data_IF_830866067453
#
_entry.id   IF_830866067453
#
_cell.length_a   1.000
_cell.length_b   1.000
_cell.length_c   1.000
_cell.angle_alpha   90.00
_cell.angle_beta   90.00
_cell.angle_gamma   90.00
#
_symmetry.space_group_name_H-M   'P 1'
#
loop_
_entity.id
_entity.type
_entity.pdbx_description
1 polymer ?
#
# COMPACT_ATOMS: atom_id res chain seq x y z
N UNK A 1 18.76 -14.08 -79.11
CA UNK A 1 19.99 -13.45 -78.86
C UNK A 1 20.00 -11.97 -78.29
N UNK A 2 20.14 -11.79 -77.32
CA UNK A 2 21.20 -11.34 -76.31
C UNK A 2 22.24 -10.31 -76.05
N UNK A 3 22.76 -9.65 -75.20
CA UNK A 3 22.48 -10.32 -74.10
C UNK A 3 22.46 -8.78 -72.91
N UNK A 4 22.13 -9.03 -71.98
CA UNK A 4 22.49 -7.88 -70.64
C UNK A 4 22.63 -6.26 -70.71
N UNK A 5 22.16 -5.29 -69.98
CA UNK A 5 22.28 -4.15 -69.98
C UNK A 5 22.54 -4.50 -68.58
N UNK A 6 23.63 -4.35 -68.07
CA UNK A 6 24.35 -4.59 -66.36
C UNK A 6 24.16 -3.24 -65.42
N UNK A 7 23.01 -3.21 -64.52
CA UNK A 7 23.24 -2.08 -64.30
C UNK A 7 23.39 -2.47 -62.57
N UNK A 8 24.70 -1.59 -62.14
CA UNK A 8 24.95 -1.90 -60.76
C UNK A 8 24.15 -0.65 -60.14
N UNK A 9 23.34 -1.49 -59.04
CA UNK A 9 22.33 -0.98 -57.96
C UNK A 9 23.57 -1.15 -56.58
N UNK A 10 23.87 0.21 -55.92
CA UNK A 10 24.11 -0.09 -54.88
C UNK A 10 23.37 -0.27 -54.07
N UNK A 11 23.29 -1.12 -52.69
CA UNK A 11 22.35 -1.23 -51.93
C UNK A 11 22.94 0.23 -50.65
N UNK A 12 21.72 1.25 -50.96
CA UNK A 12 21.34 1.97 -49.95
C UNK A 12 21.62 1.26 -48.41
N UNK A 13 22.30 1.66 -48.01
CA UNK A 13 22.64 1.17 -46.12
C UNK A 13 21.98 2.25 -45.26
N UNK A 14 20.22 1.91 -45.17
CA UNK A 14 19.54 3.25 -44.48
C UNK A 14 20.10 2.14 -42.70
N UNK A 15 20.53 3.04 -42.49
CA UNK A 15 21.08 3.09 -41.20
C UNK A 15 19.93 3.89 -39.65
N UNK A 16 19.25 3.02 -39.87
CA UNK A 16 18.23 2.81 -38.72
C UNK A 16 18.92 3.61 -37.41
N UNK A 17 18.99 4.83 -36.93
CA UNK A 17 19.09 5.74 -35.71
C UNK A 17 17.93 4.73 -34.70
N UNK A 18 18.32 3.90 -34.00
CA UNK A 18 17.40 3.14 -33.45
C UNK A 18 17.67 4.66 -32.21
N UNK A 19 16.38 5.35 -32.00
CA UNK A 19 16.32 6.06 -31.01
C UNK A 19 16.18 5.45 -29.76
N UNK A 20 17.50 5.55 -28.86
CA UNK A 20 17.79 4.30 -27.24
C UNK A 20 16.59 5.68 -26.34
N UNK A 21 15.52 5.07 -26.05
CA UNK A 21 15.05 6.29 -25.12
C UNK A 21 15.43 5.67 -23.39
N UNK A 22 15.72 6.86 -22.88
CA UNK A 22 16.77 6.42 -22.15
C UNK A 22 16.08 6.17 -20.50
N UNK A 23 16.63 5.19 -19.86
CA UNK A 23 15.96 4.43 -18.64
C UNK A 23 17.00 5.35 -17.61
N UNK A 24 16.56 6.67 -17.49
CA UNK A 24 17.90 7.88 -16.45
C UNK A 24 16.54 8.42 -16.17
N UNK A 25 14.87 8.30 -16.39
CA UNK A 25 14.20 9.33 -16.14
C UNK A 25 13.32 8.70 -14.82
N UNK A 26 13.48 7.22 -14.99
CA UNK A 26 12.42 6.29 -14.29
C UNK A 26 13.08 6.07 -12.77
N UNK A 27 14.85 6.38 -13.20
CA UNK A 27 15.63 6.32 -12.06
C UNK A 27 15.84 7.89 -10.80
N UNK A 28 15.05 8.51 -11.78
CA UNK A 28 15.24 10.22 -11.12
C UNK A 28 14.00 10.29 -10.39
N UNK A 29 12.76 9.28 -11.06
CA UNK A 29 11.56 9.39 -9.84
C UNK A 29 11.34 8.14 -9.27
N UNK A 30 12.15 7.26 -9.03
CA UNK A 30 12.25 6.60 -8.01
C UNK A 30 13.37 7.17 -6.85
N UNK A 31 14.34 7.58 -7.51
CA UNK A 31 15.10 8.39 -6.09
C UNK A 31 14.47 9.64 -5.43
N UNK A 32 13.19 10.37 -6.23
CA UNK A 32 12.38 11.28 -5.74
C UNK A 32 11.60 10.83 -4.68
N UNK A 33 10.60 9.63 -4.84
CA UNK A 33 9.46 8.93 -3.82
C UNK A 33 10.54 8.45 -3.00
N UNK A 34 12.07 7.65 -3.03
CA UNK A 34 12.84 7.36 -2.13
C UNK A 34 12.90 8.50 -1.17
N UNK A 35 13.41 9.83 -1.61
CA UNK A 35 13.61 11.17 -0.80
C UNK A 35 12.41 11.50 0.17
N UNK A 36 11.15 10.99 -0.69
CA UNK A 36 9.95 11.82 -0.05
C UNK A 36 9.29 10.51 1.27
N UNK A 37 9.91 9.25 0.97
CA UNK A 37 9.70 8.25 1.89
C UNK A 37 10.72 8.34 2.93
N UNK A 38 11.59 8.56 2.56
CA UNK A 38 12.91 8.71 3.69
C UNK A 38 12.56 9.44 4.98
N UNK A 39 11.78 11.06 4.48
CA UNK A 39 11.67 12.41 5.52
C UNK A 39 11.06 11.53 6.99
N UNK A 40 10.45 10.84 6.55
CA UNK A 40 9.08 10.33 7.74
C UNK A 40 9.11 8.89 8.10
N UNK A 41 9.41 8.21 7.19
CA UNK A 41 9.51 6.63 7.41
C UNK A 41 10.54 5.85 7.66
N UNK A 42 11.23 6.26 6.98
CA UNK A 42 12.81 5.48 7.43
C UNK A 42 13.29 5.93 8.50
N UNK A 43 12.79 7.01 9.94
CA UNK A 43 12.93 6.92 11.27
C UNK A 43 12.56 6.07 12.05
N UNK A 44 11.09 5.55 11.18
CA UNK A 44 10.52 4.49 12.08
C UNK A 44 10.54 3.11 11.49
N UNK A 45 11.21 2.97 10.24
CA UNK A 45 11.68 1.77 9.89
C UNK A 45 13.58 1.29 10.59
N UNK A 46 14.40 2.24 10.78
CA UNK A 46 15.37 2.61 11.42
C UNK A 46 14.87 1.95 12.74
N UNK A 47 14.09 2.24 13.73
CA UNK A 47 13.80 2.36 15.05
C UNK A 47 13.79 3.24 15.94
N UNK A 48 14.53 4.66 15.29
CA UNK A 48 14.61 6.02 15.52
C UNK A 48 13.34 6.29 16.13
N UNK A 49 12.12 6.33 15.70
CA UNK A 49 11.16 7.09 15.72
C UNK A 49 9.90 5.99 16.10
N UNK A 50 9.16 5.95 17.21
CA UNK A 50 8.18 5.37 17.46
C UNK A 50 6.85 6.02 17.26
N UNK A 51 6.04 5.95 16.01
CA UNK A 51 5.06 6.78 16.09
C UNK A 51 4.26 5.86 15.00
N UNK A 52 3.28 5.96 14.44
CA UNK A 52 2.47 5.56 13.13
C UNK A 52 3.00 6.00 11.80
N UNK A 53 3.27 4.97 10.70
CA UNK A 53 3.90 5.34 9.29
C UNK A 53 2.78 6.05 8.56
N UNK A 54 3.59 7.16 7.75
CA UNK A 54 3.32 8.07 7.25
C UNK A 54 3.06 7.66 5.73
N UNK A 55 3.77 6.71 5.16
CA UNK A 55 3.12 6.28 3.73
C UNK A 55 3.27 4.21 3.47
N UNK A 56 3.81 4.19 4.89
CA UNK A 56 4.26 2.77 4.93
C UNK A 56 5.56 2.14 5.28
N UNK A 57 6.34 0.50 5.57
CA UNK A 57 7.23 0.65 5.33
C UNK A 57 7.90 0.41 4.42
N UNK A 58 7.51 0.27 3.34
CA UNK A 58 8.30 0.56 2.03
C UNK A 58 6.88 0.73 0.43
N UNK A 59 7.75 0.81 -0.53
CA UNK A 59 6.44 0.93 -1.40
C UNK A 59 6.18 -0.85 -2.06
N UNK A 60 4.48 -0.89 -2.33
CA UNK A 60 4.66 -1.89 -3.11
C UNK A 60 4.46 -2.24 -4.48
N UNK A 61 4.86 -1.18 -4.88
CA UNK A 61 5.35 -1.35 -6.05
C UNK A 61 6.61 -0.65 -6.63
N UNK A 62 7.32 -0.90 -7.77
CA UNK A 62 8.36 -0.10 -8.09
C UNK A 62 7.45 1.12 -9.06
N UNK A 63 8.64 2.50 -9.37
CA UNK A 63 7.85 3.25 -10.50
C UNK A 63 7.08 2.61 -11.59
N UNK A 64 5.86 3.20 -11.66
CA UNK A 64 4.57 2.57 -12.54
C UNK A 64 4.17 3.86 -13.67
N UNK A 65 3.75 3.56 -15.23
CA UNK A 65 3.33 4.48 -15.35
C UNK A 65 1.92 4.88 -15.85
N UNK A 66 1.38 6.18 -15.79
CA UNK A 66 -0.07 5.88 -15.54
C UNK A 66 -0.58 7.24 -16.69
N UNK A 67 -1.75 6.98 -17.27
CA UNK A 67 -1.88 8.16 -18.83
C UNK A 67 -2.39 9.00 -17.43
N UNK A 68 -1.66 10.35 -18.10
CA UNK A 68 -1.83 11.75 -17.79
C UNK A 68 -1.46 12.76 -19.02
N UNK A 69 -2.84 13.15 -19.42
CA UNK A 69 -2.99 14.00 -20.29
C UNK A 69 -1.72 15.69 -20.64
N UNK A 70 -1.60 15.90 -19.39
CA UNK A 70 -0.79 17.32 -19.54
C UNK A 70 0.82 16.84 -19.22
N UNK A 71 1.11 15.61 -18.91
CA UNK A 71 2.76 15.23 -18.87
C UNK A 71 3.08 14.59 -19.58
N UNK A 72 4.44 15.32 -19.95
CA UNK A 72 5.45 15.24 -20.81
C UNK A 72 5.28 13.50 -21.69
N UNK A 73 5.00 12.99 -22.71
CA UNK A 73 4.60 12.30 -23.31
C UNK A 73 3.32 11.54 -23.32
N UNK A 74 1.94 12.28 -22.12
CA UNK A 74 0.91 11.75 -22.11
C UNK A 74 0.44 10.88 -20.93
N UNK A 75 2.08 10.69 -19.93
CA UNK A 75 1.53 9.86 -18.71
C UNK A 75 2.73 10.45 -17.37
N UNK A 76 2.40 10.40 -16.35
CA UNK A 76 3.01 10.50 -15.31
C UNK A 76 3.77 9.08 -14.41
N UNK A 77 5.02 9.04 -14.02
CA UNK A 77 5.33 8.54 -13.31
C UNK A 77 4.87 8.67 -11.94
N UNK A 78 4.25 7.39 -11.40
CA UNK A 78 4.12 6.76 -9.88
C UNK A 78 4.44 5.79 -9.13
N UNK A 79 4.27 5.75 -7.66
CA UNK A 79 4.87 4.72 -7.00
C UNK A 79 3.70 4.43 -5.99
N UNK A 80 3.59 3.24 -5.63
CA UNK A 80 3.00 2.68 -4.60
C UNK A 80 2.90 2.59 -3.23
N UNK A 81 2.74 2.92 -2.13
CA UNK A 81 2.66 2.80 -0.82
C UNK A 81 1.46 2.49 -0.24
N UNK A 82 1.43 1.88 1.15
CA UNK A 82 0.40 1.62 2.08
C UNK A 82 -0.60 2.69 1.95
N UNK A 83 -0.79 3.78 2.57
CA UNK A 83 -0.92 4.77 3.08
C UNK A 83 -0.84 6.18 1.88
N UNK A 84 -0.10 5.91 0.60
CA UNK A 84 -0.53 6.73 -0.39
C UNK A 84 0.01 6.41 -1.74
N UNK A 85 -0.07 7.08 -2.51
CA UNK A 85 0.44 7.05 -3.78
C UNK A 85 1.34 8.33 -4.30
N UNK A 86 2.46 8.31 -4.41
CA UNK A 86 3.59 9.23 -4.60
C UNK A 86 3.58 9.03 -6.72
N UNK A 87 3.49 10.56 -6.84
CA UNK A 87 3.76 10.56 -8.50
C UNK A 87 4.47 11.74 -9.17
N UNK A 88 5.27 11.75 -9.92
CA UNK A 88 5.55 12.85 -11.04
C UNK A 88 4.89 13.41 -12.19
N UNK A 89 4.33 14.18 -11.96
CA UNK A 89 3.51 14.72 -12.76
C UNK A 89 3.82 15.66 -13.78
N UNK A 90 5.34 16.43 -13.69
CA UNK A 90 5.91 16.55 -14.73
C UNK A 90 7.42 16.69 -14.52
N UNK A 91 8.47 15.36 -15.35
CA UNK A 91 9.99 15.06 -14.87
C UNK A 91 10.60 15.99 -15.31
N UNK A 92 10.30 16.70 -16.05
CA UNK A 92 11.17 17.85 -16.67
C UNK A 92 10.73 19.01 -15.71
N UNK A 93 10.38 19.61 -14.51
CA UNK A 93 10.35 19.91 -13.64
C UNK A 93 11.43 20.32 -12.89
N UNK A 94 12.09 21.37 -12.25
CA UNK A 94 13.10 21.53 -11.45
C UNK A 94 12.18 21.03 -10.35
N UNK A 95 13.15 20.15 -9.68
CA UNK A 95 13.10 19.75 -7.38
C UNK A 95 13.31 20.92 -7.08
N UNK A 96 12.98 21.78 -6.84
CA UNK A 96 12.93 22.81 -6.11
C UNK A 96 12.43 22.83 -4.29
N UNK A 97 12.08 21.55 -4.13
CA UNK A 97 11.25 21.38 -2.65
C UNK A 97 10.21 20.32 -2.79
N UNK A 98 9.54 19.91 -1.97
CA UNK A 98 7.98 19.15 -1.30
C UNK A 98 7.35 19.02 -2.58
N UNK A 99 7.42 19.78 -3.32
CA UNK A 99 6.26 19.31 -4.55
C UNK A 99 6.42 19.08 -5.67
N UNK A 100 7.76 18.55 -6.04
CA UNK A 100 8.17 17.64 -7.02
C UNK A 100 7.80 16.30 -7.51
N UNK A 101 7.79 16.09 -6.10
CA UNK A 101 6.35 14.75 -5.71
C UNK A 101 5.33 15.01 -5.44
N UNK A 102 4.43 14.79 -5.37
CA UNK A 102 3.14 14.96 -5.07
C UNK A 102 2.20 13.79 -4.82
N UNK A 103 0.88 13.68 -3.38
CA UNK A 103 0.55 12.35 -3.52
C UNK A 103 -0.98 12.54 -4.29
N UNK A 104 -1.16 11.87 -4.97
CA UNK A 104 -2.47 11.74 -5.67
C UNK A 104 -3.85 11.87 -4.89
N UNK A 105 -4.89 12.51 -5.48
CA UNK A 105 -6.13 13.10 -4.86
C UNK A 105 -6.71 11.49 -4.49
N UNK A 106 -6.48 10.52 -3.86
CA UNK A 106 -6.47 9.07 -4.54
C UNK A 106 -8.63 8.90 -3.50
N UNK A 107 -8.39 9.75 -2.20
CA UNK A 107 -9.67 9.85 -2.07
C UNK A 107 -10.92 10.82 -2.58
N UNK A 108 -10.31 11.98 -2.74
CA UNK A 108 -11.92 12.48 -3.43
C UNK A 108 -12.11 11.45 -5.66
N UNK A 109 -10.97 10.87 -5.96
CA UNK A 109 -10.92 9.77 -6.63
C UNK A 109 -12.12 8.25 -6.03
N UNK A 110 -11.39 7.66 -4.98
CA UNK A 110 -12.25 6.67 -4.03
C UNK A 110 -13.85 7.16 -4.15
N UNK A 111 -14.11 8.37 -3.34
CA UNK A 111 -15.15 9.01 -2.80
C UNK A 111 -16.11 9.30 -4.23
N UNK A 112 -16.07 10.61 -5.16
CA UNK A 112 -16.13 10.75 -6.57
C UNK A 112 -16.63 9.17 -7.82
N UNK A 113 -16.07 8.80 -7.44
CA UNK A 113 -15.74 7.56 -8.56
C UNK A 113 -14.63 8.03 -10.29
N UNK A 114 -14.60 9.41 -10.09
CA UNK A 114 -13.57 9.89 -10.85
C UNK A 114 -12.32 9.40 -10.90
N UNK A 115 -11.94 9.12 -11.43
CA UNK A 115 -10.65 8.79 -11.72
C UNK A 115 -9.21 9.52 -12.24
N UNK A 116 -8.69 10.22 -11.85
CA UNK A 116 -8.17 11.21 -12.76
C UNK A 116 -6.74 10.52 -14.08
N UNK A 117 -7.33 11.29 -15.07
CA UNK A 117 -6.47 10.94 -16.58
C UNK A 117 -6.06 12.52 -17.03
N UNK A 118 -5.68 13.70 -16.54
CA UNK A 118 -5.20 14.79 -16.78
C UNK A 118 -5.79 16.13 -15.70
N UNK A 119 -5.45 16.97 -15.91
CA UNK A 119 -5.46 18.24 -14.94
C UNK A 119 -7.49 18.61 -14.83
N UNK A 120 -8.57 18.45 -16.07
CA UNK A 120 -9.52 18.07 -16.08
C UNK A 120 -10.46 16.97 -17.23
N UNK A 121 -9.57 16.07 -17.00
CA UNK A 121 -9.68 14.90 -17.23
C UNK A 121 -9.73 13.65 -16.36
N UNK A 122 -11.15 13.02 -16.70
CA UNK A 122 -11.57 11.81 -15.97
C UNK A 122 -11.76 10.75 -16.34
N UNK A 123 -11.93 9.50 -15.90
CA UNK A 123 -12.53 8.08 -16.08
C UNK A 123 -13.44 7.87 -15.10
N UNK A 124 -14.84 8.15 -15.66
CA UNK A 124 -16.14 8.13 -14.15
C UNK A 124 -15.97 6.40 -13.95
N UNK A 125 -16.10 5.95 -12.88
CA UNK A 125 -16.26 4.46 -12.46
C UNK A 125 -16.91 4.72 -11.32
N UNK A 126 -17.62 3.50 -11.01
CA UNK A 126 -18.08 3.38 -9.42
C UNK A 126 -17.84 4.05 -8.21
N UNK A 127 -18.34 4.88 -7.32
CA UNK A 127 -17.56 4.60 -5.69
C UNK A 127 -17.57 3.72 -5.29
N UNK A 128 -16.00 3.51 -4.27
CA UNK A 128 -15.17 2.82 -3.54
C UNK A 128 -16.00 2.69 -2.53
N UNK A 129 -16.95 0.60 -2.55
CA UNK A 129 -17.33 0.29 -1.65
C UNK A 129 -16.32 -0.38 -0.69
N UNK A 130 -15.18 -0.24 -0.61
CA UNK A 130 -14.19 -0.57 0.26
C UNK A 130 -13.91 0.43 1.73
N UNK A 131 -13.90 -0.71 2.90
CA UNK A 131 -13.85 0.51 4.15
C UNK A 131 -13.02 1.44 4.51
N UNK A 132 -13.26 2.42 4.87
CA UNK A 132 -12.51 3.44 5.16
C UNK A 132 -11.15 3.05 6.16
N UNK A 133 -11.68 2.99 7.18
CA UNK A 133 -11.14 2.09 8.30
C UNK A 133 -11.29 0.88 8.57
N UNK A 134 -10.75 -0.02 9.21
CA UNK A 134 -11.14 -1.23 10.25
C UNK A 134 -10.68 -2.57 9.00
N UNK A 135 -10.97 -3.36 9.26
CA UNK A 135 -10.96 -4.85 8.82
C UNK A 135 -11.95 -4.75 7.71
N UNK A 136 -10.76 -5.21 6.44
CA UNK A 136 -11.58 -5.26 5.01
C UNK A 136 -13.51 -6.16 4.66
N UNK A 137 -13.68 -6.93 5.59
CA UNK A 137 -14.84 -7.69 5.80
C UNK A 137 -15.88 -6.91 6.43
N UNK A 138 -15.13 -5.77 6.85
CA UNK A 138 -16.78 -5.28 7.83
C UNK A 138 -17.43 -4.34 6.61
N UNK A 139 -19.25 -5.16 7.06
CA UNK A 139 -20.36 -5.23 6.50
C UNK A 139 -21.25 -3.55 6.70
N UNK A 140 -20.77 -3.17 8.26
CA UNK A 140 -21.75 -2.30 8.76
C UNK A 140 -20.59 -0.80 8.50
N UNK A 141 -19.55 -0.90 9.09
CA UNK A 141 -18.82 0.46 8.85
C UNK A 141 -18.63 1.32 7.90
N UNK A 142 -18.67 2.58 7.40
CA UNK A 142 -18.95 2.98 5.95
C UNK A 142 -17.18 3.03 4.66
N UNK A 143 -18.18 3.34 4.03
CA UNK A 143 -16.41 2.84 2.91
C UNK A 143 -16.40 4.25 1.79
N UNK A 144 -15.53 4.43 1.41
CA UNK A 144 -15.55 5.77 0.30
C UNK A 144 -16.82 5.77 -0.19
N UNK A 145 -17.20 5.37 -0.97
CA UNK A 145 -19.05 5.19 -1.47
C UNK A 145 -19.91 6.41 -0.10
N UNK A 146 -19.54 6.09 0.83
CA UNK A 146 -20.47 5.97 2.25
C UNK A 146 -20.54 8.09 2.23
N UNK A 147 -19.39 8.27 1.78
CA UNK A 147 -18.99 9.57 2.05
C UNK A 147 -19.79 10.73 0.74
N UNK A 148 -19.89 10.02 -0.73
CA UNK A 148 -20.79 11.04 -1.28
C UNK A 148 -21.67 11.59 -1.19
N UNK A 149 -22.49 11.33 0.18
CA UNK A 149 -23.65 12.03 0.39
C UNK A 149 -23.06 13.45 1.59
N UNK A 150 -21.99 13.18 1.53
CA UNK A 150 -21.35 14.45 3.05
C UNK A 150 -20.48 15.40 2.30
N UNK A 151 -19.96 15.22 0.84
CA UNK A 151 -18.88 15.98 0.86
C UNK A 151 -19.64 17.77 0.31
N UNK A 152 -20.80 18.11 0.41
CA UNK A 152 -21.81 19.24 0.08
C UNK A 152 -21.96 19.48 1.43
N UNK A 153 -21.43 19.02 2.33
CA UNK A 153 -22.25 19.99 4.20
C UNK A 153 -21.57 20.73 4.31
N UNK A 154 -22.13 21.70 4.89
CA UNK A 154 -21.35 23.37 5.56
C UNK A 154 -20.80 22.32 6.91
N UNK A 155 -19.73 23.81 6.83
CA UNK A 155 -18.79 23.57 8.24
C UNK A 155 -18.93 23.64 9.44
N UNK A 156 -18.86 22.46 10.41
CA UNK A 156 -19.00 22.62 11.88
C UNK A 156 -18.43 23.90 12.22
N UNK A 157 -19.46 24.64 13.30
CA UNK A 157 -18.40 26.00 13.44
C UNK A 157 -17.48 25.54 14.63
N UNK A 158 -16.37 26.20 14.61
CA UNK A 158 -15.22 26.37 15.47
C UNK A 158 -15.57 25.88 16.95
N UNK A 159 -15.03 25.62 17.50
CA UNK A 159 -15.38 24.80 19.38
C UNK A 159 -16.67 23.92 19.56
N UNK A 160 -17.44 23.41 18.28
CA UNK A 160 -18.30 22.76 18.15
C UNK A 160 -17.79 21.51 18.51
N UNK A 161 -18.56 20.61 19.58
CA UNK A 161 -17.92 19.69 19.43
C UNK A 161 -18.32 18.28 18.77
N UNK A 162 -17.48 17.42 18.36
CA UNK A 162 -17.51 16.32 17.54
C UNK A 162 -17.97 15.15 18.27
N UNK A 163 -19.67 15.54 17.96
CA UNK A 163 -20.44 14.39 18.22
C UNK A 163 -21.79 13.70 17.58
N UNK A 164 -21.49 13.57 16.26
CA UNK A 164 -22.17 13.33 15.00
C UNK A 164 -22.00 12.16 14.71
N UNK A 165 -22.42 10.92 14.59
CA UNK A 165 -22.28 9.25 14.03
C UNK A 165 -22.48 9.18 12.06
N UNK A 166 -22.04 8.51 11.43
CA UNK A 166 -21.77 8.43 10.26
C UNK A 166 -22.42 6.76 10.66
N UNK A 167 -23.78 5.80 9.77
CA UNK A 167 -23.49 4.72 9.33
C UNK A 167 -22.88 4.49 7.77
N UNK A 168 -22.99 3.62 6.96
CA UNK A 168 -22.53 3.06 6.07
C UNK A 168 -23.36 3.77 4.74
N UNK A 169 -24.67 3.66 4.90
CA UNK A 169 -25.45 4.52 4.33
C UNK A 169 -25.24 5.98 3.74
N UNK A 170 -24.29 6.83 4.99
CA UNK A 170 -24.15 8.10 4.83
C UNK A 170 -25.37 8.77 5.45
N UNK A 171 -26.35 8.24 6.69
CA UNK A 171 -26.86 8.50 7.19
C UNK A 171 -25.89 9.29 8.54
N UNK A 172 -26.43 10.76 8.57
CA UNK A 172 -25.58 11.48 9.88
C UNK A 172 -27.16 11.28 10.59
N UNK A 173 -26.14 11.02 12.45
CA UNK A 173 -27.24 10.98 13.71
C UNK A 173 -26.26 11.54 14.44
N UNK A 174 -26.79 12.12 15.52
CA UNK A 174 -26.49 12.96 16.60
C UNK A 174 -26.54 12.05 17.84
N UNK A 175 -25.04 11.96 18.58
CA UNK A 175 -24.68 10.87 19.54
C UNK A 175 -23.83 12.11 20.68
N UNK A 176 -24.60 12.18 21.93
CA UNK A 176 -24.24 13.26 22.79
C UNK A 176 -23.26 12.63 23.92
N UNK A 177 -23.28 11.55 24.00
CA UNK A 177 -22.11 10.91 24.63
C UNK A 177 -20.94 11.13 24.38
N UNK A 178 -20.84 11.36 23.23
CA UNK A 178 -19.33 11.25 22.89
C UNK A 178 -18.77 13.05 22.63
N UNK A 179 -19.79 13.92 23.05
CA UNK A 179 -18.99 15.16 23.94
C UNK A 179 -18.61 15.02 25.25
N UNK A 180 -18.16 14.07 25.70
CA UNK A 180 -17.57 13.90 26.98
C UNK A 180 -15.99 13.67 26.33
N UNK A 181 -15.69 13.42 25.19
CA UNK A 181 -14.41 13.19 24.53
C UNK A 181 -13.62 14.60 24.36
N UNK A 182 -14.80 15.71 24.13
CA UNK A 182 -14.13 17.28 24.30
C UNK A 182 -13.41 17.62 22.84
N UNK A 183 -13.47 16.68 21.64
CA UNK A 183 -12.61 16.97 20.93
C UNK A 183 -13.49 18.01 19.71
N UNK A 184 -13.49 19.05 19.25
CA UNK A 184 -13.74 20.11 18.82
C UNK A 184 -12.90 19.89 17.33
N UNK A 185 -14.34 20.81 16.56
CA UNK A 185 -13.85 21.57 15.18
C UNK A 185 -12.41 22.84 15.88
N UNK A 186 -11.44 22.92 15.17
CA UNK A 186 -10.25 23.99 14.74
C UNK A 186 -9.91 24.80 14.22
N UNK A 187 -10.19 24.44 13.00
CA UNK A 187 -9.61 25.17 11.67
C UNK A 187 -10.91 24.70 10.72
N UNK A 188 -11.05 25.47 9.65
CA UNK A 188 -11.53 25.58 8.58
C UNK A 188 -11.42 25.99 7.56
N UNK A 189 -11.15 24.98 6.58
CA UNK A 189 -10.62 25.11 5.35
C UNK A 189 -11.41 26.49 4.34
N UNK A 190 -10.37 27.09 3.81
CA UNK A 190 -11.39 28.15 2.93
C UNK A 190 -11.45 28.40 1.47
N UNK A 191 -11.12 26.90 0.92
CA UNK A 191 -11.22 26.75 -0.51
C UNK A 191 -12.10 25.45 -0.73
N UNK A 192 -11.87 24.70 0.53
CA UNK A 192 -13.24 23.36 0.19
C UNK A 192 -14.44 24.04 1.54
N UNK A 193 -14.00 24.61 2.03
CA UNK A 193 -15.41 24.71 2.95
C UNK A 193 -15.67 24.21 4.30
N UNK A 194 -14.60 22.98 4.58
CA UNK A 194 -14.86 22.21 5.70
C UNK A 194 -13.84 22.59 7.36
N UNK A 195 -14.47 22.03 7.93
CA UNK A 195 -14.12 22.03 9.21
C UNK A 195 -13.23 20.52 9.43
N UNK A 196 -11.71 20.88 9.99
CA UNK A 196 -10.81 20.18 10.93
C UNK A 196 -11.29 19.54 12.43
N UNK A 197 -11.05 18.57 12.38
CA UNK A 197 -11.50 18.14 13.91
C UNK A 197 -9.75 18.17 14.58
N UNK A 198 -9.93 18.66 15.87
CA UNK A 198 -8.80 18.75 16.98
C UNK A 198 -7.61 17.82 16.98
N UNK A 199 -7.69 16.31 17.07
CA UNK A 199 -6.96 15.45 16.84
C UNK A 199 -5.82 15.70 15.04
N UNK A 200 -6.71 15.28 14.31
CA UNK A 200 -6.53 15.75 12.86
C UNK A 200 -5.31 16.61 12.72
N UNK A 201 -6.12 18.08 13.17
CA UNK A 201 -5.38 19.02 12.88
C UNK A 201 -3.95 19.36 13.73
N UNK A 202 -3.82 18.84 14.94
CA UNK A 202 -2.49 18.43 15.32
C UNK A 202 -1.26 17.81 15.08
N UNK A 203 -2.05 16.47 14.43
CA UNK A 203 -1.37 15.01 13.43
C UNK A 203 -1.08 16.21 12.42
N UNK A 204 -1.53 17.32 11.46
CA UNK A 204 -1.25 17.69 10.62
C UNK A 204 -0.24 18.61 10.50
N UNK A 205 -0.19 19.12 12.34
CA UNK A 205 0.92 20.20 12.61
C UNK A 205 1.73 19.93 13.43
N UNK A 206 2.11 18.51 13.69
CA UNK A 206 3.01 17.78 14.29
C UNK A 206 4.36 17.81 13.96
N UNK A 207 4.78 17.61 14.93
CA UNK A 207 6.81 17.51 15.29
C UNK A 207 7.23 16.19 15.32
N UNK A 208 8.25 15.69 14.84
CA UNK A 208 9.43 14.39 15.54
C UNK A 208 10.17 14.15 14.32
N UNK A 209 11.27 13.18 14.84
CA UNK A 209 12.27 12.68 14.63
C UNK A 209 12.20 12.66 12.97
N UNK A 210 12.08 13.13 11.57
CA UNK A 210 13.04 13.20 10.59
C UNK A 210 14.48 13.04 9.53
N UNK A 211 14.05 12.26 8.75
CA UNK A 211 15.31 12.62 7.87
C UNK A 211 15.32 13.33 6.51
N UNK A 212 16.53 14.20 6.83
CA UNK A 212 16.77 15.54 5.95
C UNK A 212 18.34 15.85 6.03
N UNK A 213 18.58 16.33 4.70
CA UNK A 213 20.18 16.76 4.68
C UNK A 213 20.81 15.51 4.79
N UNK A 214 20.57 13.95 4.54
CA UNK A 214 20.85 12.88 5.14
C UNK A 214 21.39 12.65 6.58
N UNK A 215 20.40 12.80 7.05
CA UNK A 215 20.79 12.90 9.06
C UNK A 215 19.29 13.19 9.33
N UNK A 216 19.35 12.62 10.58
CA UNK A 216 18.30 12.54 11.41
C UNK A 216 18.06 14.50 12.29
N UNK A 217 17.00 14.52 11.99
CA UNK A 217 16.54 15.80 12.80
C UNK A 217 15.34 15.97 13.18
N UNK A 218 14.71 16.61 14.64
CA UNK A 218 13.56 17.16 14.67
C UNK A 218 12.99 18.37 14.37
N UNK A 219 12.24 18.08 13.59
CA UNK A 219 11.38 18.97 12.74
C UNK A 219 9.78 19.02 12.31
N UNK A 220 8.91 19.12 11.75
CA UNK A 220 7.69 18.95 11.35
C UNK A 220 7.80 17.70 10.43
N UNK A 221 6.55 16.77 10.86
CA UNK A 221 6.44 15.93 9.83
C UNK A 221 6.11 16.21 8.52
N UNK A 222 5.17 17.10 8.33
CA UNK A 222 4.65 17.70 7.00
C UNK A 222 5.55 19.12 6.82
N UNK A 223 6.17 19.37 5.89
CA UNK A 223 7.11 20.40 5.62
C UNK A 223 6.24 21.61 4.90
N UNK A 224 4.54 21.24 4.46
CA UNK A 224 3.61 22.17 4.15
C UNK A 224 2.21 21.30 5.08
N UNK A 225 1.51 21.60 6.04
CA UNK A 225 0.06 20.65 6.25
C UNK A 225 -0.47 19.73 5.68
N UNK A 226 -1.02 20.36 4.46
CA UNK A 226 -1.69 19.75 3.28
C UNK A 226 -1.23 18.87 2.50
N UNK A 227 0.60 18.30 2.67
CA UNK A 227 1.52 17.65 1.69
C UNK A 227 0.81 16.37 1.92
N UNK A 228 0.33 15.99 2.71
CA UNK A 228 0.25 14.43 3.61
C UNK A 228 -1.16 14.19 3.18
N UNK A 229 -1.88 15.17 3.83
CA UNK A 229 -3.46 14.83 3.57
C UNK A 229 -4.57 15.06 2.43
N UNK A 230 -3.73 16.37 2.10
CA UNK A 230 -5.00 17.30 1.39
C UNK A 230 -5.81 18.07 2.30
N UNK A 231 -6.47 18.74 1.52
CA UNK A 231 -7.47 19.38 2.41
C UNK A 231 -8.83 18.79 2.74
N UNK A 232 -9.36 19.05 4.08
CA UNK A 232 -11.08 18.33 4.03
C UNK A 232 -11.71 18.80 3.12
N UNK A 233 -12.70 17.40 2.93
CA UNK A 233 -13.45 16.88 2.01
C UNK A 233 -14.28 16.75 2.49
N UNK A 234 -14.79 16.87 3.77
CA UNK A 234 -16.21 16.23 4.73
C UNK A 234 -15.50 16.76 5.75
N UNK A 235 -16.88 16.64 6.89
CA UNK A 235 -16.38 16.97 8.24
C UNK A 235 -15.91 16.02 8.69
N UNK A 236 -15.96 15.92 10.35
CA UNK A 236 -15.60 14.79 10.92
C UNK A 236 -16.36 14.17 11.62
N UNK A 237 -16.52 12.50 11.51
CA UNK A 237 -18.01 11.79 12.13
C UNK A 237 -17.57 10.58 12.85
N UNK A 238 -18.26 10.30 13.72
CA UNK A 238 -17.78 9.33 14.61
C UNK A 238 -18.46 7.72 13.48
N UNK A 239 -17.84 6.84 13.40
CA UNK A 239 -18.01 5.35 13.30
C UNK A 239 -17.89 4.46 14.10
N UNK A 240 -18.86 3.38 13.84
CA UNK A 240 -18.23 2.27 14.73
C UNK A 240 -17.78 1.21 13.39
N UNK A 241 -16.55 0.53 13.95
CA UNK A 241 -16.06 -0.17 12.37
C UNK A 241 -15.33 -1.27 13.10
N UNK A 242 -14.76 -2.38 12.98
CA UNK A 242 -14.39 -3.78 12.89
C UNK A 242 -12.76 -3.44 13.12
N UNK A 243 -12.21 -3.42 13.72
CA UNK A 243 -11.18 -3.61 13.73
C UNK A 243 -10.52 -4.81 14.99
N UNK A 244 -9.68 -5.92 14.05
CA UNK A 244 -9.67 -7.05 14.41
C UNK A 244 -10.74 -8.21 14.84
N UNK A 245 -11.89 -7.72 14.40
CA UNK A 245 -13.07 -8.56 14.49
C UNK A 245 -13.48 -8.08 15.66
N UNK A 246 -13.24 -7.15 16.32
CA UNK A 246 -13.88 -6.05 17.59
C UNK A 246 -14.68 -4.63 16.91
N UNK A 247 -15.66 -4.46 17.04
CA UNK A 247 -16.10 -3.06 17.11
C UNK A 247 -15.77 -1.84 18.14
N UNK A 248 -15.18 -1.24 17.20
CA UNK A 248 -14.53 -0.14 17.92
C UNK A 248 -14.80 1.58 17.42
N UNK A 249 -15.53 2.66 18.09
CA UNK A 249 -15.88 3.57 17.97
C UNK A 249 -14.73 4.56 17.27
N UNK A 250 -14.62 4.97 16.31
CA UNK A 250 -13.35 5.58 15.37
C UNK A 250 -13.85 7.07 14.98
N UNK A 251 -13.35 8.04 15.35
CA UNK A 251 -13.66 9.38 14.62
C UNK A 251 -12.74 9.37 13.42
N UNK A 252 -13.81 9.84 11.95
CA UNK A 252 -13.15 9.89 10.83
C UNK A 252 -12.86 10.81 10.21
N UNK A 253 -11.89 11.46 9.32
CA UNK A 253 -12.34 12.55 8.80
C UNK A 253 -11.28 11.93 7.48
N UNK A 254 -12.35 12.85 5.94
CA UNK A 254 -11.71 12.24 4.86
C UNK A 254 -10.82 13.91 4.32
N UNK A 255 -9.95 13.65 3.87
CA UNK A 255 -9.04 14.73 3.01
C UNK A 255 -9.03 14.04 2.01
N UNK A 256 -8.40 15.16 0.87
CA UNK A 256 -7.92 15.05 -0.39
C UNK A 256 -7.57 13.64 -0.96
N UNK A 257 -6.24 13.63 0.05
CA UNK A 257 -5.71 12.48 -0.50
C UNK A 257 -5.73 10.94 0.44
N UNK A 258 -6.03 11.42 1.21
CA UNK A 258 -6.60 10.26 2.77
C UNK A 258 -7.38 10.50 3.95
N UNK A 259 -8.20 9.43 3.77
CA UNK A 259 -8.90 9.77 5.45
C UNK A 259 -8.15 9.79 6.67
N UNK A 260 -8.19 10.52 7.07
CA UNK A 260 -7.62 10.23 8.85
C UNK A 260 -8.62 9.16 10.09
N UNK A 261 -8.46 8.37 10.52
CA UNK A 261 -9.18 7.63 11.78
C UNK A 261 -8.36 8.91 13.23
N UNK A 262 -9.08 8.84 13.92
CA UNK A 262 -8.88 9.15 15.60
C UNK A 262 -9.58 8.01 16.29
N UNK A 263 -8.81 7.45 17.33
CA UNK A 263 -8.80 6.59 17.92
C UNK A 263 -8.52 6.84 19.37
N UNK A 264 -9.04 6.97 20.76
CA UNK A 264 -8.76 7.63 21.78
C UNK A 264 -7.96 6.90 22.29
N UNK A 265 -8.68 5.42 22.41
CA UNK A 265 -8.40 4.40 23.26
C UNK A 265 -6.74 3.86 22.64
N UNK A 266 -6.13 4.26 22.22
CA UNK A 266 -4.91 3.79 21.21
C UNK A 266 -3.77 4.59 21.98
N UNK A 267 -2.76 3.62 22.09
CA UNK A 267 -1.35 4.91 22.97
C UNK A 267 -0.94 5.41 22.01
N UNK A 268 -0.35 6.65 22.91
CA UNK A 268 0.01 7.66 22.52
C UNK A 268 1.25 8.02 21.42
N UNK A 269 0.65 8.45 19.83
CA UNK A 269 1.63 8.35 19.14
C UNK A 269 1.32 7.76 17.75
N UNK A 270 -0.12 7.24 18.36
CA UNK A 270 -1.22 5.29 17.66
C UNK A 270 -2.29 6.29 17.20
N UNK A 271 -3.04 7.28 17.90
CA UNK A 271 -4.04 7.63 18.34
C UNK A 271 -4.74 7.94 16.83
N UNK A 272 -3.76 8.97 16.07
CA UNK A 272 -4.31 9.33 14.91
C UNK A 272 -3.39 8.26 14.02
N UNK A 273 -4.39 7.65 12.73
CA UNK A 273 -3.62 6.81 11.56
C UNK A 273 -4.61 7.44 10.09
N UNK A 274 -4.26 6.58 9.42
CA UNK A 274 -4.66 6.46 8.24
C UNK A 274 -4.59 5.22 7.63
N UNK A 275 -5.65 4.97 6.93
CA UNK A 275 -6.14 3.25 6.12
C UNK A 275 -5.49 3.32 5.39
N UNK A 276 -5.23 2.22 4.47
CA UNK A 276 -4.14 1.95 4.05
C UNK A 276 -4.52 2.12 2.30
N UNK A 277 -4.91 3.23 2.31
CA UNK A 277 -5.67 4.11 1.19
C UNK A 277 -4.82 3.71 -0.48
N UNK A 278 -3.58 3.72 -0.35
CA UNK A 278 -2.88 3.40 -1.56
C UNK A 278 -3.27 1.90 -2.25
N UNK A 279 -3.52 1.29 -1.21
CA UNK A 279 -3.51 -0.43 -1.96
C UNK A 279 -5.33 -0.37 -1.77
N UNK A 280 -6.16 0.30 -1.29
CA UNK A 280 -7.52 0.66 -1.90
C UNK A 280 -7.57 1.06 -3.16
N UNK A 281 -7.27 2.27 -3.51
CA UNK A 281 -6.49 3.00 -4.62
C UNK A 281 -6.32 2.11 -5.82
N UNK A 282 -4.82 1.00 -5.73
CA UNK A 282 -4.23 0.48 -6.32
C UNK A 282 -5.52 -0.38 -6.77
N UNK A 283 -6.20 -1.47 -6.02
CA UNK A 283 -6.95 -2.27 -5.96
C UNK A 283 -8.47 -2.16 -7.25
N UNK A 284 -8.90 -0.97 -6.71
CA UNK A 284 -10.10 0.15 -7.36
C UNK A 284 -9.92 0.37 -8.71
N UNK A 285 -8.51 1.04 -8.82
CA UNK A 285 -7.71 1.40 -10.35
C UNK A 285 -7.56 0.03 -11.19
N UNK A 286 -7.09 -1.16 -10.59
CA UNK A 286 -6.97 -2.10 -11.81
C UNK A 286 -7.43 -3.36 -11.92
N UNK A 287 -8.56 -3.63 -10.43
CA UNK A 287 -9.26 -5.03 -10.52
C UNK A 287 -10.77 -5.24 -10.54
N UNK A 288 -11.30 -4.37 -11.50
CA UNK A 288 -12.77 -4.52 -11.67
C UNK A 288 -13.21 -4.57 -12.91
N UNK A 289 -14.54 -5.42 -13.50
CA UNK A 289 -14.79 -5.13 -14.85
C UNK A 289 -15.72 -6.18 -14.47
N UNK A 290 -16.92 -6.59 -15.74
CA UNK A 290 -17.54 -5.63 -16.94
C UNK A 290 -19.28 -5.67 -16.51
N UNK A 291 -20.45 -6.12 -17.66
CA UNK A 291 -20.02 -6.35 -18.73
C UNK A 291 -20.18 -4.63 -19.63
N UNK A 292 -20.43 -4.75 -21.19
CA UNK A 292 -21.03 -5.55 -22.30
C UNK A 292 -20.31 -5.44 -23.45
N UNK A 293 -19.90 -6.74 -24.31
CA UNK A 293 -19.04 -7.40 -24.76
C UNK A 293 -18.74 -6.83 -26.58
N UNK A 294 -17.34 -6.93 -26.96
CA UNK A 294 -16.94 -6.91 -28.87
C UNK A 294 -15.35 -8.05 -28.63
N UNK A 295 -14.98 -8.57 -29.45
CA UNK A 295 -14.35 -9.41 -29.48
C UNK A 295 -13.11 -9.55 -29.38
N UNK A 296 -12.22 -10.70 -28.89
CA UNK A 296 -10.80 -10.86 -28.82
C UNK A 296 -9.94 -9.99 -29.73
N UNK A 297 -8.37 -10.67 -29.28
CA UNK A 297 -7.51 -11.14 -30.22
C UNK A 297 -6.51 -11.90 -28.92
N UNK A 298 -6.41 -12.69 -28.73
CA UNK A 298 -5.38 -13.50 -27.83
C UNK A 298 -4.31 -13.16 -26.96
N UNK A 299 -4.04 -12.90 -25.78
CA UNK A 299 -3.08 -12.55 -25.44
C UNK A 299 -1.79 -13.26 -25.47
N UNK A 300 -0.58 -13.06 -25.69
CA UNK A 300 0.45 -14.08 -26.36
C UNK A 300 1.14 -13.73 -24.84
N UNK A 301 1.80 -15.21 -24.11
CA UNK A 301 2.62 -14.60 -22.82
C UNK A 301 3.81 -14.45 -23.16
N UNK A 302 3.93 -13.45 -22.21
CA UNK A 302 5.94 -13.46 -21.98
C UNK A 302 6.22 -11.76 -22.00
N UNK A 303 5.82 -11.26 -20.15
CA UNK A 303 7.52 -11.07 -19.59
C UNK A 303 7.29 -11.04 -18.16
N UNK A 304 7.66 -11.07 -17.36
CA UNK A 304 7.68 -11.23 -15.93
C UNK A 304 8.26 -10.13 -15.44
N UNK A 305 7.86 -9.18 -14.79
CA UNK A 305 8.55 -8.10 -13.94
C UNK A 305 8.64 -8.33 -12.87
N UNK A 306 7.05 -8.63 -11.98
CA UNK A 306 6.76 -9.11 -10.92
C UNK A 306 5.72 -9.55 -10.64
N UNK A 307 5.80 -11.23 -9.69
CA UNK A 307 4.47 -12.10 -9.28
C UNK A 307 4.25 -12.15 -8.57
N UNK A 308 2.94 -11.88 -7.70
CA UNK A 308 2.39 -11.43 -6.34
C UNK A 308 1.37 -12.58 -6.56
N UNK A 309 1.48 -13.27 -4.79
CA UNK A 309 0.35 -13.81 -4.23
C UNK A 309 -0.10 -13.96 -3.04
N UNK A 310 -1.30 -13.89 -2.77
CA UNK A 310 -1.58 -14.22 -1.30
C UNK A 310 -1.76 -15.15 -1.11
N UNK A 311 -0.66 -15.79 0.21
CA UNK A 311 -1.26 -16.92 0.82
C UNK A 311 -1.85 -16.96 2.50
N UNK A 312 -2.20 -18.18 2.87
CA UNK A 312 -2.82 -18.44 3.77
C UNK A 312 -2.89 -19.91 4.00
N UNK A 313 -2.52 -19.98 5.32
CA UNK A 313 -1.77 -21.68 5.81
C UNK A 313 -2.18 -22.10 7.40
N UNK A 314 -1.85 -22.53 7.92
CA UNK A 314 -1.55 -23.20 9.32
C UNK A 314 -0.11 -23.62 9.31
N UNK A 315 0.30 -23.94 10.63
CA UNK A 315 0.94 -24.89 11.19
C UNK A 315 1.01 -26.41 11.09
N UNK A 316 1.48 -27.23 10.41
CA UNK A 316 0.80 -28.34 10.84
C UNK A 316 2.65 -29.08 11.27
N UNK A 317 3.61 -28.44 12.26
CA UNK A 317 4.42 -29.24 12.58
C UNK A 317 5.46 -27.83 13.35
N UNK A 318 5.65 -28.25 14.75
CA UNK A 318 6.51 -27.32 15.30
C UNK A 318 7.85 -27.68 14.91
N UNK A 319 8.50 -28.54 14.35
CA UNK A 319 9.46 -29.19 14.33
C UNK A 319 10.13 -29.67 14.99
N UNK A 320 11.45 -29.55 15.53
CA UNK A 320 12.69 -30.02 16.26
C UNK A 320 13.56 -29.03 17.09
N UNK A 321 13.98 -28.98 17.77
CA UNK A 321 14.82 -28.35 18.89
C UNK A 321 15.76 -28.79 18.74
N UNK A 322 17.97 -28.32 18.07
CA UNK A 322 18.61 -28.32 18.32
C UNK A 322 19.23 -26.90 18.95
N UNK A 323 20.02 -27.31 20.02
CA UNK A 323 20.96 -25.96 20.79
C UNK A 323 19.98 -25.08 20.70
N UNK A 324 20.33 -23.73 20.06
CA UNK A 324 19.54 -22.91 20.06
C UNK A 324 18.73 -22.51 18.63
N UNK A 325 18.46 -23.52 18.70
CA UNK A 325 17.99 -23.35 16.49
C UNK A 325 16.34 -24.14 16.41
N UNK A 326 15.18 -23.92 16.69
CA UNK A 326 14.33 -25.05 15.90
C UNK A 326 14.37 -25.02 14.03
N UNK A 327 14.35 -26.71 14.04
CA UNK A 327 14.78 -27.02 12.44
C UNK A 327 12.93 -27.07 12.27
N UNK A 328 12.72 -27.07 11.34
CA UNK A 328 11.40 -27.75 10.41
C UNK A 328 10.12 -27.48 10.78
N UNK A 329 9.93 -26.35 11.35
CA UNK A 329 8.83 -25.72 11.36
C UNK A 329 8.06 -25.77 10.16
N UNK A 330 6.76 -26.32 10.38
CA UNK A 330 5.89 -26.77 8.76
C UNK A 330 4.45 -26.22 8.92
N UNK A 331 4.42 -25.64 7.64
CA UNK A 331 3.44 -24.63 7.27
C UNK A 331 2.83 -25.37 6.14
N UNK A 332 1.37 -25.64 6.00
CA UNK A 332 0.56 -25.79 5.08
C UNK A 332 -0.36 -24.60 4.74
N UNK A 333 -0.89 -24.79 3.44
CA UNK A 333 -1.84 -23.57 3.27
C UNK A 333 -2.38 -23.55 1.26
N UNK A 334 -2.73 -22.30 0.87
CA UNK A 334 -3.05 -21.82 -0.35
C UNK A 334 -2.53 -21.14 -0.93
N UNK A 335 -1.94 -20.70 -2.19
CA UNK A 335 -1.19 -19.58 -2.56
C UNK A 335 -2.60 -19.13 -3.59
N UNK A 336 -2.54 -17.99 -3.91
CA UNK A 336 -3.22 -17.37 -4.85
C UNK A 336 -3.18 -16.22 -5.72
N UNK A 337 -3.36 -15.99 -6.26
CA UNK A 337 -3.06 -14.67 -7.57
C UNK A 337 -2.28 -15.35 -8.53
N UNK A 338 -1.20 -14.84 -8.82
CA UNK A 338 -0.01 -15.43 -10.02
C UNK A 338 0.47 -16.55 -9.94
N UNK A 339 0.67 -17.17 -8.39
CA UNK A 339 1.25 -18.55 -7.88
C UNK A 339 0.37 -19.12 -7.45
N UNK A 340 -1.10 -19.42 -8.49
CA UNK A 340 -1.80 -20.46 -7.53
C UNK A 340 -1.76 -21.61 -6.87
N UNK A 341 -2.00 -22.37 -5.92
CA UNK A 341 -1.64 -23.70 -5.59
C UNK A 341 -1.61 -23.86 -4.21
N UNK A 342 -1.41 -24.97 -3.76
CA UNK A 342 -0.67 -25.82 -2.46
C UNK A 342 0.32 -25.15 -2.30
N UNK A 343 0.48 -24.18 -1.09
CA UNK A 343 1.70 -23.65 -0.77
C UNK A 343 1.97 -24.61 0.35
N UNK A 344 3.66 -24.69 0.83
CA UNK A 344 3.88 -25.24 1.40
C UNK A 344 5.33 -24.76 1.74
N UNK A 345 5.94 -24.32 3.43
CA UNK A 345 6.93 -24.38 3.69
C UNK A 345 7.17 -24.64 4.89
N UNK A 346 8.71 -25.08 5.36
CA UNK A 346 9.33 -25.88 6.19
C UNK A 346 10.62 -24.58 6.42
N UNK A 347 10.80 -24.06 8.22
CA UNK A 347 11.51 -23.13 8.58
C UNK A 347 12.56 -23.66 9.24
N UNK A 348 13.43 -22.97 9.51
CA UNK A 348 14.80 -22.96 10.65
C UNK A 348 14.91 -21.95 11.41
N UNK A 349 14.76 -21.75 12.59
CA UNK A 349 14.95 -20.08 13.24
C UNK A 349 15.64 -20.09 14.65
N UNK A 350 15.95 -18.87 14.81
CA UNK A 350 16.42 -19.10 16.13
C UNK A 350 16.34 -18.01 16.74
N UNK A 351 16.40 -17.34 18.09
CA UNK A 351 16.31 -18.55 18.97
C UNK A 351 15.01 -19.45 18.65
N UNK A 352 15.27 -20.76 19.41
CA UNK A 352 13.69 -22.02 19.29
C UNK A 352 12.78 -21.68 19.58
N UNK A 353 12.38 -20.79 20.57
CA UNK A 353 11.27 -20.54 21.32
C UNK A 353 10.59 -19.19 20.51
N UNK A 354 9.44 -19.16 20.22
CA UNK A 354 8.70 -17.70 19.66
C UNK A 354 8.20 -17.74 21.50
N UNK A 355 7.56 -16.66 21.58
CA UNK A 355 7.05 -15.54 22.58
C UNK A 355 7.20 -14.01 22.70
N UNK A 356 6.51 -13.93 24.22
CA UNK A 356 6.54 -12.12 23.96
C UNK A 356 8.07 -11.80 24.28
N UNK A 357 7.91 -10.52 23.23
CA UNK A 357 9.03 -9.76 22.60
C UNK A 357 9.90 -9.91 22.03
N UNK A 358 10.13 -11.35 21.95
CA UNK A 358 11.35 -11.97 20.70
C UNK A 358 11.35 -11.98 19.76
N UNK A 359 12.14 -11.59 18.76
CA UNK A 359 12.45 -12.04 17.45
C UNK A 359 13.02 -13.00 16.98
N UNK A 360 12.21 -13.57 16.45
CA UNK A 360 13.29 -15.43 15.92
C UNK A 360 13.60 -15.06 14.29
N UNK A 361 14.79 -15.06 13.91
CA UNK A 361 15.83 -15.14 12.96
C UNK A 361 15.35 -16.21 12.34
N UNK A 362 15.52 -16.24 10.92
CA UNK A 362 15.05 -17.52 9.99
C UNK A 362 16.85 -17.45 9.26
N UNK A 363 17.37 -18.50 9.83
CA UNK A 363 18.32 -19.26 9.39
C UNK A 363 18.57 -20.47 8.21
N UNK A 364 17.43 -20.33 7.67
CA UNK A 364 17.03 -21.43 6.23
C UNK A 364 15.95 -21.96 6.49
N UNK A 365 15.47 -22.99 5.85
CA UNK A 365 14.30 -23.90 5.02
C UNK A 365 14.23 -24.11 3.32
N UNK A 366 13.42 -24.28 3.38
CA UNK A 366 12.86 -25.01 2.04
C UNK A 366 11.01 -24.69 1.61
N UNK A 367 10.38 -24.05 1.13
CA UNK A 367 9.01 -23.60 0.53
C UNK A 367 9.01 -24.39 -0.87
N UNK A 368 7.49 -24.18 -1.74
CA UNK A 368 7.01 -25.01 -2.32
C UNK A 368 5.54 -24.49 -3.12
N UNK A 369 5.06 -23.69 -4.22
CA UNK A 369 3.90 -23.84 -4.29
C UNK A 369 3.69 -24.91 -5.19
N UNK A 370 2.75 -25.78 -5.73
CA UNK A 370 2.42 -26.18 -6.81
C UNK A 370 0.77 -26.51 -6.78
N UNK A 371 0.49 -26.45 -8.32
CA UNK A 371 -0.78 -26.92 -8.94
C UNK A 371 -0.65 -27.98 -10.48
N UNK A 372 -1.53 -27.36 -10.72
CA UNK A 372 -1.99 -28.33 -12.10
C UNK A 372 -0.93 -27.63 -13.20
N UNK A 373 -0.77 -26.01 -13.29
CA UNK A 373 -0.29 -25.50 -14.04
C UNK A 373 1.33 -25.83 -13.71
N UNK A 374 1.78 -26.20 -12.68
CA UNK A 374 3.29 -26.36 -12.39
C UNK A 374 3.70 -26.29 -11.01
N UNK A 375 5.01 -26.38 -11.04
CA UNK A 375 4.89 -26.08 -9.79
C UNK A 375 6.91 -24.71 -9.23
N UNK A 376 6.45 -24.18 -8.36
CA UNK A 376 7.86 -23.33 -7.78
C UNK A 376 8.58 -23.65 -6.34
N UNK A 377 9.81 -23.90 -6.24
CA UNK A 377 9.94 -23.80 -5.07
C UNK A 377 11.31 -23.42 -4.61
N UNK A 378 12.04 -23.83 -3.59
CA UNK A 378 12.97 -22.57 -3.27
C UNK A 378 13.53 -22.83 -1.63
N UNK A 379 14.32 -21.29 -1.46
CA UNK A 379 15.09 -22.08 0.25
C UNK A 379 14.88 -20.59 0.74
N UNK A 380 14.41 -20.38 2.07
CA UNK A 380 14.02 -19.63 2.96
C UNK A 380 16.31 -18.85 2.98
N UNK A 381 16.22 -17.30 2.86
CA UNK A 381 17.81 -16.89 2.46
C UNK A 381 17.88 -15.74 4.12
N UNK A 382 16.91 -15.36 5.00
CA UNK A 382 17.17 -15.08 6.00
C UNK A 382 15.80 -14.40 6.28
N UNK A 383 15.78 -13.40 7.24
CA UNK A 383 14.61 -12.35 7.93
C UNK A 383 14.44 -13.01 8.81
N UNK A 384 13.05 -12.66 9.63
CA UNK A 384 12.70 -12.63 10.59
C UNK A 384 11.13 -12.84 11.05
N UNK A 385 10.80 -13.61 12.09
CA UNK A 385 9.37 -13.46 12.69
C UNK A 385 9.97 -12.17 14.35
N UNK A 386 8.98 -11.05 14.00
CA UNK A 386 8.95 -10.37 15.50
C UNK A 386 8.10 -10.26 15.91
N UNK A 387 7.33 -11.26 17.09
CA UNK A 387 7.12 -11.45 18.29
C UNK A 387 6.19 -9.79 19.30
N UNK A 388 5.14 -9.75 19.00
CA UNK A 388 4.15 -9.15 19.75
C UNK A 388 4.75 -9.11 21.28
N UNK A 389 4.39 -8.36 22.52
CA UNK A 389 4.27 -8.76 23.62
C UNK A 389 3.75 -9.34 24.11
N UNK A 390 2.82 -9.57 24.06
CA UNK A 390 1.77 -11.06 24.19
C UNK A 390 2.52 -12.58 24.00
N UNK A 391 3.25 -12.39 22.65
CA UNK A 391 3.42 -13.89 21.88
C UNK A 391 2.34 -14.50 21.48
N UNK A 392 1.35 -13.93 21.02
CA UNK A 392 0.23 -14.14 20.22
C UNK A 392 0.03 -13.51 18.89
N UNK A 393 0.48 -12.14 18.43
CA UNK A 393 1.07 -12.35 17.09
C UNK A 393 2.49 -12.25 16.69
N UNK A 394 2.97 -12.36 15.65
CA UNK A 394 4.35 -12.15 14.68
C UNK A 394 4.01 -11.67 13.46
N UNK A 395 5.04 -10.21 13.35
CA UNK A 395 5.16 -9.64 12.52
C UNK A 395 6.40 -10.76 11.24
N UNK A 396 6.31 -10.89 10.37
CA UNK A 396 6.74 -11.73 9.19
C UNK A 396 7.24 -11.16 8.25
N UNK A 397 8.61 -10.97 8.18
CA UNK A 397 9.72 -10.26 7.06
C UNK A 397 10.49 -11.30 6.64
N UNK A 398 10.31 -12.33 5.60
CA UNK A 398 11.43 -13.05 4.55
C UNK A 398 11.86 -13.33 3.57
N UNK A 399 13.26 -13.37 3.36
CA UNK A 399 13.72 -12.91 2.13
C UNK A 399 14.03 -15.00 1.62
N UNK A 400 13.28 -15.31 0.57
CA UNK A 400 13.04 -16.05 -0.40
C UNK A 400 14.15 -15.92 -1.74
N UNK A 401 14.50 -17.67 -2.25
CA UNK A 401 15.27 -17.72 -3.94
C UNK A 401 14.42 -19.03 -4.23
N UNK A 402 13.94 -18.91 -5.53
CA UNK A 402 13.87 -19.10 -6.05
C UNK A 402 14.51 -20.50 -6.63
N UNK A 403 14.66 -21.71 -6.71
CA UNK A 403 15.50 -22.93 -6.88
C UNK A 403 15.23 -23.53 -8.30
N UNK A 404 13.84 -24.30 -8.61
CA UNK A 404 13.28 -24.81 -9.63
C UNK A 404 11.67 -24.24 -9.45
N UNK A 405 11.65 -24.44 -10.96
CA UNK A 405 10.42 -23.79 -11.26
C UNK A 405 9.79 -24.84 -13.03
N UNK A 406 9.12 -25.18 -12.88
CA UNK A 406 8.17 -25.93 -13.96
C UNK A 406 6.70 -25.78 -14.60
N UNK A 407 6.73 -25.89 -15.70
CA UNK A 407 5.14 -25.64 -16.44
C UNK A 407 5.14 -24.24 -16.72
N UNK A 408 3.44 -23.37 -16.48
CA UNK A 408 3.54 -21.90 -16.55
C UNK A 408 4.81 -21.26 -15.76
N UNK A 409 5.15 -21.54 -14.68
CA UNK A 409 6.27 -20.75 -13.58
C UNK A 409 7.63 -20.70 -14.79
N UNK A 410 7.83 -21.66 -15.08
CA UNK A 410 8.83 -21.33 -15.49
C UNK A 410 10.06 -20.07 -16.23
N UNK A 411 9.19 -19.15 -16.62
CA UNK A 411 9.38 -18.01 -16.79
C UNK A 411 9.53 -16.79 -15.16
N UNK A 412 9.07 -17.25 -14.36
CA UNK A 412 9.28 -16.72 -12.90
C UNK A 412 10.66 -16.01 -12.30
N UNK A 413 11.00 -14.82 -12.15
CA UNK A 413 12.05 -14.64 -11.77
C UNK A 413 12.91 -15.59 -10.44
N UNK A 414 13.75 -15.19 -9.87
CA UNK A 414 14.79 -15.61 -9.17
C UNK A 414 15.06 -15.36 -7.49
N UNK A 415 14.53 -14.09 -7.20
CA UNK A 415 14.85 -13.61 -6.26
C UNK A 415 13.34 -13.72 -5.09
N UNK A 416 12.67 -13.23 -3.89
CA UNK A 416 11.49 -13.96 -3.67
C UNK A 416 11.32 -13.20 -2.07
N UNK A 417 10.54 -12.81 -1.28
CA UNK A 417 9.99 -12.84 -0.08
C UNK A 417 8.45 -12.87 -0.10
N UNK A 418 8.59 -12.87 1.65
CA UNK A 418 7.12 -13.22 2.25
C UNK A 418 7.35 -12.29 2.93
N UNK A 419 6.57 -11.75 2.96
CA UNK A 419 5.96 -10.42 4.29
C UNK A 419 4.28 -10.86 4.80
N UNK A 420 4.18 -10.73 6.24
CA UNK A 420 2.86 -11.14 6.57
C UNK A 420 2.39 -11.25 8.01
N UNK A 421 1.40 -11.87 8.20
CA UNK A 421 1.78 -12.17 9.89
C UNK A 421 1.40 -14.02 10.71
N UNK A 422 1.51 -14.07 11.56
CA UNK A 422 1.54 -15.60 12.68
C UNK A 422 0.78 -14.78 13.59
N UNK A 423 -0.23 -16.29 14.00
CA UNK A 423 -1.27 -15.95 15.08
C UNK A 423 -1.02 -17.33 15.61
N UNK A 424 -1.01 -16.70 16.70
CA UNK A 424 -0.68 -17.90 17.63
C UNK A 424 -1.96 -18.05 18.63
N UNK A 425 -2.99 -16.81 18.95
CA UNK A 425 -4.17 -16.75 19.14
C UNK A 425 -5.36 -17.91 18.84
N UNK A 426 -4.96 -18.36 17.99
CA UNK A 426 -5.77 -20.14 17.88
C UNK A 426 -4.75 -21.04 16.82
N UNK A 427 -5.49 -22.37 17.65
CA UNK A 427 -4.78 -23.82 17.55
C UNK A 427 -5.30 -24.16 16.15
N UNK A 428 -4.85 -24.79 15.25
CA UNK A 428 -3.41 -24.68 14.70
C UNK A 428 -3.02 -23.01 14.39
N UNK A 429 -1.65 -22.44 14.64
CA UNK A 429 -1.34 -21.06 14.45
C UNK A 429 -1.58 -20.87 12.51
N UNK A 430 -2.03 -20.10 12.41
CA UNK A 430 -2.38 -19.18 10.99
C UNK A 430 -1.45 -18.49 11.16
N UNK A 431 -0.50 -18.77 9.22
CA UNK A 431 0.09 -17.68 8.58
C UNK A 431 -0.63 -17.67 7.28
N UNK A 432 -1.01 -15.53 7.06
CA UNK A 432 -0.99 -14.75 6.05
C UNK A 432 -0.26 -13.89 5.57
N UNK A 433 -0.29 -13.82 4.44
CA UNK A 433 0.57 -12.49 3.69
C UNK A 433 0.79 -12.51 2.63
N UNK A 434 1.82 -12.14 1.63
CA UNK A 434 2.24 -11.67 0.87
C UNK A 434 3.51 -12.23 -0.19
N UNK A 435 3.25 -13.16 -0.80
CA UNK A 435 4.78 -13.76 -1.72
C UNK A 435 4.75 -12.78 -2.91
N UNK A 436 6.03 -12.42 -2.80
CA UNK A 436 5.99 -11.60 -3.94
C UNK A 436 7.37 -12.32 -4.75
N UNK A 437 7.41 -12.44 -6.20
CA UNK A 437 8.76 -13.09 -6.67
C UNK A 437 9.43 -11.68 -7.88
N UNK A 438 10.57 -11.38 -7.57
CA UNK A 438 10.92 -10.31 -8.58
C UNK A 438 12.69 -10.58 -9.15
N UNK A 439 12.81 -9.97 -10.13
CA UNK A 439 14.44 -10.32 -10.78
C UNK A 439 15.52 -10.84 -10.06
#
# INVERSE_FOLDING_TARGET
>A
METLMLSRVLPLTIITLLLIISPALSLAADAAFQRTWERTDKPVFDGQAARTWMWGPESFTGTVTEEYAESPGGTRDVQYFDKSRMEVTNPDAVDDGVWYVTNGLLVVELISGNMQTGHDSFETRSPAGVPVAGDSDDVDGPTYATFVALLEVEPVALRQAMTERVDRNGRVTQDKALGALGITAVHIDNVTNHAVAEPFWEFMNSTGVVWEDGGLAEATLFQDSLFATGRPITEAYWATVKVANTAKDVLIQCFERRCLTFTPDNPEGWQVEAGNVGRHYYSWRYNQTEPEPSPTPTPTPGMGLVSVSSIQGIETSAGSVDGDTRYGTTFIGTSSGDVPGTFRAKINYTPPKPGSGVTNTVVGGEWSITSDKGTVNGTFQGGSAQWDEAGDYATINVIMKVIARTGDFEGLPREARFDGTLSHTVFPPRIAGVLTIYP
#
